data_IF_700520138218
#
_entry.id   IF_700520138218
#
_cell.length_a   1.000
_cell.length_b   1.000
_cell.length_c   1.000
_cell.angle_alpha   90.00
_cell.angle_beta   90.00
_cell.angle_gamma   90.00
#
_symmetry.space_group_name_H-M   'P 1'
#
loop_
_entity.id
_entity.type
_entity.pdbx_description
1 polymer ?
#
# COMPACT_ATOMS: atom_id res chain seq x y z
N UNK A 1 2.20 -7.87 7.92
CA UNK A 1 1.60 -6.22 8.09
C UNK A 1 2.57 -4.92 7.24
N UNK A 2 3.37 -4.61 8.04
CA UNK A 2 4.16 -3.93 8.56
C UNK A 2 5.38 -3.47 7.11
N UNK A 3 6.36 -4.53 6.72
CA UNK A 3 6.98 -4.84 5.66
C UNK A 3 6.26 -4.33 4.44
N UNK A 4 4.89 -5.16 4.20
CA UNK A 4 3.98 -4.63 3.12
C UNK A 4 3.40 -3.48 3.11
N UNK A 5 3.15 -3.17 4.04
CA UNK A 5 2.12 -1.53 4.12
C UNK A 5 3.72 -0.37 3.79
N UNK A 6 4.83 -0.98 4.21
CA UNK A 6 5.98 0.08 4.07
C UNK A 6 6.23 0.13 2.59
N UNK A 7 6.55 -0.92 1.75
CA UNK A 7 6.58 -0.93 0.68
C UNK A 7 5.52 -0.19 -0.59
N UNK A 8 4.70 -0.38 -0.02
CA UNK A 8 3.37 0.71 -0.57
C UNK A 8 4.00 1.89 -0.62
N UNK A 9 4.25 2.66 1.05
CA UNK A 9 4.49 4.10 1.22
C UNK A 9 5.90 4.58 0.90
N UNK A 10 7.21 3.62 0.95
CA UNK A 10 8.42 4.09 0.85
C UNK A 10 8.40 4.19 -1.34
N UNK A 11 7.50 3.12 -2.12
CA UNK A 11 7.10 3.38 -2.80
C UNK A 11 6.30 4.60 -3.30
N UNK A 12 5.66 5.20 -2.68
CA UNK A 12 4.86 6.61 -2.84
C UNK A 12 3.67 5.81 -3.58
N UNK A 13 3.08 4.76 -3.70
CA UNK A 13 2.04 4.23 -4.36
C UNK A 13 0.61 4.24 -3.56
N UNK A 14 1.27 4.92 -2.13
CA UNK A 14 0.11 5.35 -1.41
C UNK A 14 0.38 6.31 -0.43
N UNK A 15 -0.51 6.99 0.11
CA UNK A 15 -1.00 7.58 1.55
C UNK A 15 -1.31 6.57 2.39
N UNK A 16 -1.42 6.83 3.51
CA UNK A 16 -2.59 5.92 4.60
C UNK A 16 -2.75 6.83 5.49
N UNK A 17 -3.65 7.38 6.12
CA UNK A 17 -4.15 8.34 7.22
C UNK A 17 -5.26 7.74 7.90
N UNK A 18 -4.63 7.20 9.16
CA UNK A 18 -5.00 6.12 10.32
C UNK A 18 -6.22 7.52 10.92
N UNK A 19 -7.50 7.11 11.20
CA UNK A 19 -8.41 7.95 12.49
C UNK A 19 -9.02 7.20 13.51
N UNK A 20 -8.84 7.53 14.45
CA UNK A 20 -9.39 7.49 16.16
C UNK A 20 -10.53 7.97 16.31
N UNK A 21 -11.16 7.05 17.45
CA UNK A 21 -12.32 7.32 17.92
C UNK A 21 -11.91 8.41 18.78
N UNK A 22 -12.97 9.90 18.97
CA UNK A 22 -12.75 10.99 19.59
C UNK A 22 -13.02 10.56 21.03
N UNK A 23 -14.09 9.29 21.58
CA UNK A 23 -13.59 8.81 22.71
C UNK A 23 -12.54 8.07 23.11
N UNK A 24 -11.94 7.10 22.12
CA UNK A 24 -10.47 6.36 22.32
C UNK A 24 -9.38 6.76 21.40
N UNK A 25 -8.28 7.63 21.62
CA UNK A 25 -7.50 7.86 20.79
C UNK A 25 -6.37 7.32 19.92
N UNK A 26 -6.38 5.83 21.23
CA UNK A 26 -5.32 4.60 20.85
C UNK A 26 -6.38 3.59 20.06
N UNK A 27 -7.76 3.77 19.82
CA UNK A 27 -8.36 2.84 19.09
C UNK A 27 -8.46 3.22 17.63
N UNK A 28 -7.84 2.70 16.82
CA UNK A 28 -7.65 3.08 15.17
C UNK A 28 -8.85 2.48 14.84
N UNK A 29 -9.80 3.16 14.16
CA UNK A 29 -11.34 2.37 13.51
C UNK A 29 -11.31 2.49 12.31
N UNK A 30 -10.61 3.42 11.57
CA UNK A 30 -10.58 2.94 10.35
C UNK A 30 -9.54 4.09 9.63
N UNK A 31 -9.02 3.74 8.68
CA UNK A 31 -7.85 4.11 7.99
C UNK A 31 -7.97 4.32 6.47
N UNK A 32 -8.04 5.52 5.92
CA UNK A 32 -8.11 6.27 4.25
C UNK A 32 -6.88 5.79 4.05
N UNK A 33 -7.03 5.18 2.61
CA UNK A 33 -5.61 4.75 1.59
C UNK A 33 -5.97 5.83 0.76
N UNK A 34 -5.06 6.75 0.28
CA UNK A 34 -4.92 7.31 -1.03
C UNK A 34 -4.33 7.04 -2.13
N UNK A 35 -4.18 6.60 -3.15
CA UNK A 35 -3.86 5.78 -4.07
C UNK A 35 -3.36 7.03 -5.35
N UNK A 36 -1.77 6.95 -5.28
CA UNK A 36 -1.27 8.23 -5.51
C UNK A 36 -0.70 7.41 -7.07
N UNK A 37 -0.19 6.12 -7.44
CA UNK A 37 0.19 5.47 -8.65
C UNK A 37 0.27 4.18 -8.26
N UNK A 38 -0.23 3.16 -9.41
CA UNK A 38 -0.17 1.46 -9.79
C UNK A 38 1.49 1.51 -10.11
N UNK A 39 2.56 1.18 -9.65
CA UNK A 39 3.80 0.96 -10.48
C UNK A 39 3.77 -0.47 -11.20
N UNK A 40 3.80 -0.21 -12.74
CA UNK A 40 4.09 -1.05 -13.74
C UNK A 40 5.84 -1.57 -13.85
N UNK A 41 5.84 -3.03 -14.46
CA UNK A 41 6.56 -3.50 -15.05
C UNK A 41 8.02 -2.87 -15.50
N UNK A 42 7.64 -2.24 -16.45
CA UNK A 42 8.54 -0.65 -17.08
C UNK A 42 8.78 0.12 -16.18
N UNK A 43 7.67 0.48 -14.88
CA UNK A 43 7.86 1.77 -14.36
C UNK A 43 8.63 1.48 -12.92
N UNK A 44 8.91 0.05 -12.90
CA UNK A 44 9.62 -0.47 -11.66
C UNK A 44 11.26 -0.36 -12.22
N UNK A 45 12.38 0.12 -13.34
CA UNK A 45 13.31 0.61 -13.64
C UNK A 45 14.48 -0.54 -13.24
N UNK A 46 14.17 -1.51 -13.25
CA UNK A 46 15.11 -2.90 -12.74
C UNK A 46 14.61 -4.10 -13.06
N UNK A 47 15.16 -5.35 -13.21
CA UNK A 47 14.59 -6.75 -13.25
C UNK A 47 13.81 -6.62 -12.34
N UNK A 48 12.47 -7.56 -12.31
CA UNK A 48 11.50 -7.88 -11.28
C UNK A 48 12.43 -8.38 -10.39
N UNK A 49 13.00 -9.50 -10.73
CA UNK A 49 13.51 -10.22 -9.68
C UNK A 49 14.61 -9.80 -8.61
N UNK A 50 15.09 -8.33 -9.04
CA UNK A 50 16.05 -7.38 -8.46
C UNK A 50 15.57 -7.28 -7.33
N UNK A 51 16.51 -7.03 -6.09
CA UNK A 51 16.01 -6.42 -5.05
C UNK A 51 16.30 -5.14 -4.83
N UNK A 52 15.34 -3.86 -4.48
CA UNK A 52 15.63 -3.08 -4.40
C UNK A 52 16.11 -2.51 -2.65
N UNK A 53 16.22 -1.59 -1.75
CA UNK A 53 16.60 -1.35 -0.96
C UNK A 53 15.39 -0.65 -0.27
N UNK A 54 15.05 0.02 0.63
CA UNK A 54 14.07 0.63 1.01
C UNK A 54 14.71 2.24 1.16
N UNK A 55 14.17 3.13 1.11
CA UNK A 55 14.69 4.90 1.05
C UNK A 55 15.21 4.78 3.13
N UNK A 56 14.43 4.38 3.46
CA UNK A 56 14.44 4.54 4.88
C UNK A 56 14.90 3.47 5.92
N UNK A 57 15.48 3.24 6.81
CA UNK A 57 16.03 2.06 7.44
C UNK A 57 14.86 1.33 7.77
N UNK A 58 15.11 0.01 7.62
CA UNK A 58 13.88 -1.02 7.73
C UNK A 58 14.67 -2.65 8.61
N UNK A 59 14.32 -3.13 9.40
CA UNK A 59 14.58 -4.65 9.49
C UNK A 59 14.78 -5.78 8.25
N UNK A 60 13.93 -5.42 7.56
CA UNK A 60 14.01 -6.07 6.29
C UNK A 60 14.89 -5.40 5.32
N UNK A 61 15.73 -5.47 4.87
CA UNK A 61 16.03 -3.97 4.23
C UNK A 61 15.89 -4.29 2.92
N UNK A 62 15.34 -4.92 2.08
CA UNK A 62 15.12 -5.12 0.48
C UNK A 62 14.05 -5.79 0.48
N UNK A 63 13.38 -5.18 -0.52
CA UNK A 63 11.88 -5.92 -1.36
C UNK A 63 12.18 -5.80 -2.87
N UNK A 64 11.18 -6.69 -3.66
CA UNK A 64 11.48 -6.95 -5.22
C UNK A 64 10.34 -5.93 -5.77
N UNK A 65 9.90 -6.65 -7.35
CA UNK A 65 8.44 -6.11 -7.41
C UNK A 65 7.48 -7.28 -7.50
N UNK A 66 7.78 -8.43 -7.23
CA UNK A 66 6.81 -9.12 -6.63
C UNK A 66 6.29 -8.73 -5.26
N UNK A 67 7.52 -8.29 -4.21
CA UNK A 67 7.17 -8.13 -3.00
C UNK A 67 5.49 -7.04 -3.36
N UNK A 68 5.84 -5.99 -3.89
CA UNK A 68 5.26 -4.51 -3.99
C UNK A 68 4.08 -5.32 -4.59
N UNK A 69 4.10 -6.52 -5.60
CA UNK A 69 2.69 -6.88 -6.00
C UNK A 69 1.84 -7.70 -4.95
N UNK A 70 2.44 -8.34 -4.13
CA UNK A 70 1.80 -8.63 -2.63
C UNK A 70 1.71 -8.17 -2.11
N UNK A 71 2.61 -6.69 -1.80
CA UNK A 71 1.61 -5.62 -1.29
C UNK A 71 0.33 -4.98 -0.72
N UNK A 72 -0.26 -5.00 -1.77
CA UNK A 72 -1.56 -4.64 -2.32
C UNK A 72 -2.76 -5.68 -1.70
N UNK A 73 -2.27 -6.87 -1.10
CA UNK A 73 -2.88 -8.04 -0.89
C UNK A 73 -2.39 -7.97 0.76
N UNK A 74 -1.54 -7.68 1.17
CA UNK A 74 -0.91 -8.10 3.07
C UNK A 74 -1.05 -6.75 3.49
N UNK A 75 -0.92 -5.60 3.06
CA UNK A 75 -0.91 -4.41 3.43
C UNK A 75 -2.16 -4.05 4.30
N UNK A 76 -3.55 -4.25 3.61
CA UNK A 76 -4.78 -4.07 4.17
C UNK A 76 -5.30 -5.30 5.43
N UNK A 77 -4.53 -6.28 5.74
CA UNK A 77 -4.89 -7.32 6.46
C UNK A 77 -5.19 -7.04 8.02
N UNK A 78 -4.77 -5.40 8.91
CA UNK A 78 -4.61 -5.19 9.46
C UNK A 78 -6.20 -5.22 10.30
N UNK A 79 -6.19 -5.69 11.78
CA UNK A 79 -7.36 -5.39 12.73
C UNK A 79 -7.11 -5.02 14.11
N UNK A 80 -8.07 -3.83 14.19
CA UNK A 80 -8.03 -3.26 15.54
C UNK A 80 -8.26 -4.48 16.77
N UNK A 81 -8.27 -3.99 18.07
CA UNK A 81 -8.44 -5.40 19.50
C UNK A 81 -10.01 -5.72 18.91
N UNK A 82 -10.93 -5.05 18.51
CA UNK A 82 -12.03 -5.38 18.55
C UNK A 82 -12.98 -6.21 17.26
N UNK A 83 -11.82 -6.42 16.31
CA UNK A 83 -12.34 -6.94 14.77
C UNK A 83 -13.01 -5.95 14.27
N UNK A 84 -12.94 -4.50 14.09
CA UNK A 84 -13.85 -3.50 13.64
C UNK A 84 -13.25 -2.77 12.84
N UNK A 85 -12.28 -3.36 12.51
CA UNK A 85 -11.26 -1.78 11.55
C UNK A 85 -12.05 -1.71 9.82
N UNK A 86 -12.00 -0.66 9.56
CA UNK A 86 -12.06 -0.17 8.06
C UNK A 86 -11.19 0.11 7.25
N UNK A 87 -10.49 -0.26 5.89
CA UNK A 87 -10.26 0.18 5.86
C UNK A 87 -11.05 1.54 4.43
N UNK A 88 -10.83 2.50 3.89
CA UNK A 88 -11.46 3.08 3.30
C UNK A 88 -10.11 3.84 1.76
N UNK A 89 -10.45 3.12 0.50
CA UNK A 89 -9.84 3.37 -0.71
C UNK A 89 -10.04 4.37 -1.58
N UNK A 90 -9.25 5.17 -1.77
CA UNK A 90 -9.60 6.95 -2.86
C UNK A 90 -8.40 6.85 -3.71
N UNK A 91 -8.52 7.16 -5.08
CA UNK A 91 -7.31 7.38 -5.70
C UNK A 91 -7.28 9.27 -5.42
N UNK A 92 -6.22 9.34 -5.71
CA UNK A 92 -5.81 10.58 -4.80
C UNK A 92 -5.84 11.59 -5.85
N UNK A 93 -6.26 13.15 -5.69
CA UNK A 93 -6.43 13.82 -6.49
C UNK A 93 -5.12 13.99 -8.04
N UNK A 94 -3.86 13.21 -7.10
CA UNK A 94 -2.40 13.43 -8.10
C UNK A 94 -1.98 12.30 -9.06
N UNK A 95 -3.67 11.28 -8.88
CA UNK A 95 -3.19 10.25 -9.67
C UNK A 95 -3.04 10.44 -11.22
N UNK A 96 -2.59 9.87 -11.41
CA UNK A 96 -2.47 9.88 -13.44
C UNK A 96 -3.62 8.79 -13.51
N UNK A 97 -5.10 9.68 -14.46
CA UNK A 97 -6.27 8.97 -15.11
C UNK A 97 -6.02 8.12 -16.41
N UNK A 98 -4.81 8.85 -16.56
CA UNK A 98 -4.39 7.74 -18.32
C UNK A 98 -3.19 6.72 -17.56
N UNK A 99 -2.46 7.17 -16.53
CA UNK A 99 -1.99 5.61 -15.78
C UNK A 99 -2.68 4.09 -16.89
N UNK A 100 -1.52 3.44 -17.22
CA UNK A 100 -1.52 1.83 -17.54
C UNK A 100 -1.87 0.73 -16.55
N UNK A 101 -3.07 1.11 -16.03
CA UNK A 101 -3.34 -0.40 -15.02
C UNK A 101 -2.72 -1.76 -15.22
N UNK A 102 -2.36 -2.60 -14.63
CA UNK A 102 -1.69 -4.11 -15.00
C UNK A 102 -2.94 -4.84 -14.87
N UNK A 103 -3.42 -5.90 -15.04
CA UNK A 103 -4.62 -6.70 -14.97
C UNK A 103 -4.68 -6.92 -13.43
N UNK A 104 -3.33 -7.49 -12.83
CA UNK A 104 -3.46 -7.74 -11.71
C UNK A 104 -3.82 -7.08 -10.79
N UNK A 105 -3.67 -5.57 -10.90
CA UNK A 105 -3.46 -4.80 -10.16
C UNK A 105 -5.62 -4.56 -10.02
N UNK A 106 -6.21 -4.92 -11.14
CA UNK A 106 -7.64 -4.68 -11.67
C UNK A 106 -8.36 -5.60 -10.80
N UNK A 107 -7.92 -7.06 -11.04
CA UNK A 107 -8.50 -8.07 -9.93
C UNK A 107 -8.26 -7.81 -8.74
N UNK A 108 -7.17 -7.49 -8.21
CA UNK A 108 -7.47 -6.98 -6.47
C UNK A 108 -8.50 -6.08 -6.25
N UNK A 109 -8.32 -4.90 -7.06
CA UNK A 109 -9.93 -4.00 -7.02
C UNK A 109 -10.97 -4.45 -6.94
N UNK A 110 -11.59 -5.21 -7.65
CA UNK A 110 -12.59 -5.68 -7.66
C UNK A 110 -13.28 -6.75 -7.33
N UNK A 111 -12.23 -7.19 -6.51
CA UNK A 111 -13.14 -8.30 -5.45
C UNK A 111 -12.72 -7.79 -4.29
#
# INVERSE_FOLDING_TARGET
>A
QIFYEFILVDTDSIKISPKSNLSSPELITHTSVFIHKIITTSEWGQPPHHYKQFSSSFDIPVYNYFDYIQAWNHAFLFQNIEDRHSWFFCFDKTFNPKQIILYWFMEWWTF
#
